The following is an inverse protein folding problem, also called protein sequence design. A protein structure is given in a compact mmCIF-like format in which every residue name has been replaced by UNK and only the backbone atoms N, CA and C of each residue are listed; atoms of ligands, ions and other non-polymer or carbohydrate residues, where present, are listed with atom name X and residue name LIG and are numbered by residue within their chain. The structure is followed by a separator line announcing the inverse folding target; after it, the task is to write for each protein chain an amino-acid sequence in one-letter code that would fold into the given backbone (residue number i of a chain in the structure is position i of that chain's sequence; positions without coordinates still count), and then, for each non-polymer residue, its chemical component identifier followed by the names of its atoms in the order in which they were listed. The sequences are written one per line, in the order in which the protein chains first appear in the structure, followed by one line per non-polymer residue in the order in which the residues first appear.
data_IF_100984813510
#
_entry.id   IF_100984813510
#
_cell.length_a   1.000
_cell.length_b   1.000
_cell.length_c   1.000
_cell.angle_alpha   90.00
_cell.angle_beta   90.00
_cell.angle_gamma   90.00
#
_symmetry.space_group_name_H-M   'P 1'
#
loop_
_entity.id
_entity.type
_entity.pdbx_description
1 polymer ?
#
# COMPACT_ATOMS: atom_id res chain seq x y z
N UNK A 1 11.26 -6.14 -17.08
CA UNK A 1 12.90 -6.94 -18.28
C UNK A 1 14.10 -6.23 -17.84
N UNK A 2 14.43 -4.56 -18.15
CA UNK A 2 15.36 -3.70 -18.03
C UNK A 2 16.18 -3.87 -16.49
N UNK A 3 14.95 -3.37 -15.15
CA UNK A 3 15.41 -3.85 -13.79
C UNK A 3 16.39 -5.04 -13.56
N UNK A 4 15.71 -6.16 -13.92
CA UNK A 4 16.45 -7.09 -13.64
C UNK A 4 17.63 -7.64 -14.30
N UNK A 5 17.54 -7.36 -16.08
CA UNK A 5 18.70 -7.34 -16.25
C UNK A 5 19.90 -6.49 -15.99
N UNK A 6 19.60 -5.19 -15.49
CA UNK A 6 20.33 -4.19 -14.16
C UNK A 6 21.13 -4.71 -13.52
N UNK A 7 20.17 -5.78 -12.56
CA UNK A 7 20.48 -5.98 -11.02
C UNK A 7 21.73 -7.00 -11.64
N UNK A 8 21.21 -8.14 -13.23
CA UNK A 8 22.18 -9.30 -12.75
C UNK A 8 24.01 -8.67 -12.99
N UNK A 9 23.67 -7.67 -13.91
CA UNK A 9 25.16 -7.24 -13.95
C UNK A 9 25.67 -6.23 -12.54
N UNK A 10 24.80 -5.99 -11.91
CA UNK A 10 25.09 -5.40 -10.62
C UNK A 10 25.51 -6.65 -9.64
N UNK A 11 25.03 -7.68 -9.59
CA UNK A 11 24.90 -8.33 -8.83
C UNK A 11 26.25 -9.69 -9.30
N UNK A 12 26.87 -9.65 -10.07
CA UNK A 12 28.26 -10.58 -11.09
C UNK A 12 28.95 -10.24 -10.53
N UNK A 13 29.53 -11.51 -9.91
CA UNK A 13 30.91 -11.21 -8.85
C UNK A 13 30.78 -10.50 -7.94
N UNK A 14 29.74 -10.27 -7.05
CA UNK A 14 29.72 -10.74 -6.09
C UNK A 14 30.08 -11.32 -4.97
N UNK A 15 30.36 -11.52 -3.41
CA UNK A 15 30.53 -12.49 -2.73
C UNK A 15 29.29 -13.24 -2.11
N UNK A 16 28.28 -12.21 -2.37
CA UNK A 16 27.03 -12.15 -1.39
C UNK A 16 25.66 -11.58 -2.96
N UNK A 17 25.51 -12.62 -4.29
CA UNK A 17 24.25 -12.33 -4.75
C UNK A 17 23.17 -11.86 -4.47
N UNK A 18 22.94 -12.52 -3.18
CA UNK A 18 21.38 -12.39 -2.77
C UNK A 18 21.24 -10.94 -1.95
N UNK A 19 22.59 -10.43 -1.01
CA UNK A 19 22.96 -9.31 -0.33
C UNK A 19 22.14 -7.97 -1.13
N UNK A 20 24.07 -8.23 -2.39
CA UNK A 20 23.70 -7.37 -3.42
C UNK A 20 22.38 -7.25 -4.62
N UNK A 21 21.86 -8.52 -4.70
CA UNK A 21 20.16 -8.15 -5.29
C UNK A 21 19.26 -7.51 -4.45
N UNK A 22 19.12 -7.40 -2.84
CA UNK A 22 18.52 -7.11 -2.19
C UNK A 22 18.82 -5.35 -2.29
N UNK A 23 19.94 -5.27 -2.23
CA UNK A 23 20.71 -3.33 -2.13
C UNK A 23 20.20 -2.87 -3.69
N UNK A 24 20.33 -3.41 -4.20
CA UNK A 24 19.90 -2.79 -5.70
C UNK A 24 18.85 -2.66 -5.65
N UNK A 25 17.84 -3.43 -5.05
CA UNK A 25 16.25 -3.49 -5.56
C UNK A 25 15.80 -2.76 -4.49
N UNK A 26 16.84 -2.50 -2.87
CA UNK A 26 16.30 -1.38 -2.35
C UNK A 26 16.95 0.24 -2.31
N UNK A 27 17.41 0.46 -3.95
CA UNK A 27 17.65 1.86 -4.35
C UNK A 27 17.30 1.81 -5.56
N UNK A 28 17.45 3.29 -5.99
CA UNK A 28 17.03 4.17 -6.71
C UNK A 28 15.45 4.17 -7.14
N UNK A 29 14.77 4.12 -8.45
CA UNK A 29 13.69 4.76 -9.01
C UNK A 29 12.64 3.65 -8.52
N UNK A 30 12.92 2.21 -8.49
CA UNK A 30 12.11 1.23 -8.56
C UNK A 30 12.47 -0.11 -7.32
N UNK A 31 12.47 0.97 -6.31
CA UNK A 31 12.78 0.36 -4.88
C UNK A 31 11.74 -0.41 -4.32
N UNK A 32 12.63 -1.46 -3.67
CA UNK A 32 11.67 -2.29 -2.73
C UNK A 32 10.98 -1.31 -1.68
N UNK A 33 9.30 -1.62 -1.31
CA UNK A 33 8.97 -0.55 -0.27
C UNK A 33 9.71 -1.34 0.84
N UNK A 34 9.89 -0.20 1.86
CA UNK A 34 9.84 -0.90 3.31
C UNK A 34 9.32 -1.33 4.31
N UNK A 35 9.22 -2.23 4.93
CA UNK A 35 7.74 -2.97 5.61
C UNK A 35 7.16 -1.61 6.45
N UNK A 36 7.71 -0.83 6.82
CA UNK A 36 6.83 0.29 7.22
C UNK A 36 5.87 1.33 6.43
N UNK A 37 6.57 1.25 4.81
CA UNK A 37 5.95 2.02 3.71
C UNK A 37 4.81 1.20 3.62
N UNK A 38 5.09 -0.05 3.44
CA UNK A 38 4.06 -0.86 2.82
C UNK A 38 3.03 -1.41 4.06
N UNK A 39 3.10 -0.92 5.59
CA UNK A 39 1.80 -1.31 6.20
C UNK A 39 0.89 0.20 6.45
N UNK A 40 2.02 1.09 6.24
CA UNK A 40 1.34 2.98 5.81
C UNK A 40 0.30 2.57 4.58
N UNK A 41 0.61 1.95 4.02
CA UNK A 41 0.34 1.85 2.55
C UNK A 41 -1.25 0.99 2.35
N UNK A 42 -0.44 -0.15 3.11
CA UNK A 42 -2.45 -0.83 3.16
C UNK A 42 -3.03 -0.37 4.00
N UNK A 43 -2.68 0.67 4.94
CA UNK A 43 -3.61 1.16 5.92
C UNK A 43 -4.20 2.18 5.16
N UNK A 44 -3.79 2.83 4.31
CA UNK A 44 -3.96 4.60 4.21
C UNK A 44 -4.69 4.27 2.43
N UNK A 45 -3.73 3.79 1.61
CA UNK A 45 -3.84 3.79 -0.06
C UNK A 45 -5.09 3.30 -0.38
N UNK A 46 -5.90 4.03 -1.62
CA UNK A 46 -7.09 3.63 -2.09
C UNK A 46 -6.43 2.28 -2.97
N UNK A 47 -6.00 1.30 -2.62
CA UNK A 47 -6.18 -0.14 -3.16
C UNK A 47 -6.61 -0.44 -4.25
N UNK A 48 -7.93 -0.41 -4.46
CA UNK A 48 -9.20 -0.73 -5.32
C UNK A 48 -8.35 0.17 -6.54
N UNK A 49 -8.50 1.55 -6.36
CA UNK A 49 -8.59 2.54 -7.71
C UNK A 49 -7.01 2.92 -8.08
N UNK A 50 -5.92 1.98 -7.39
CA UNK A 50 -4.58 2.38 -7.41
C UNK A 50 -3.98 0.54 -8.18
N UNK A 51 -3.08 1.10 -9.43
CA UNK A 51 -2.30 0.20 -10.14
C UNK A 51 -3.38 -0.58 -11.00
N UNK A 52 -3.00 -1.57 -11.95
CA UNK A 52 -3.48 -2.35 -12.83
C UNK A 52 -4.27 -3.38 -11.64
N UNK A 53 -5.46 -3.63 -12.59
CA UNK A 53 -6.55 -4.44 -12.38
C UNK A 53 -5.62 -5.96 -12.00
N UNK A 54 -5.52 -6.29 -12.44
CA UNK A 54 -4.76 -8.13 -12.56
C UNK A 54 -3.62 -7.88 -11.37
N UNK A 55 -2.95 -6.76 -11.21
CA UNK A 55 -1.77 -7.08 -10.05
C UNK A 55 -2.65 -6.78 -9.08
N UNK A 56 -3.46 -6.39 -8.76
CA UNK A 56 -4.65 -6.42 -7.25
C UNK A 56 -5.10 -7.67 -7.15
N UNK A 57 -5.87 -8.24 -8.32
CA UNK A 57 -6.53 -9.83 -7.65
C UNK A 57 -5.24 -10.71 -7.49
N UNK A 58 -4.24 -10.58 -8.12
CA UNK A 58 -2.87 -11.21 -7.92
C UNK A 58 -2.18 -11.06 -6.08
N UNK A 59 -2.61 -9.81 -6.09
CA UNK A 59 -2.09 -10.00 -4.14
C UNK A 59 -2.96 -10.22 -3.50
N UNK A 60 -4.44 -9.94 -4.00
CA UNK A 60 -5.35 -11.04 -3.24
C UNK A 60 -5.46 -11.81 -2.79
N UNK A 61 -4.99 -13.07 -4.34
CA UNK A 61 -4.89 -14.17 -4.30
C UNK A 61 -3.93 -14.83 -3.66
N UNK A 62 -2.34 -13.74 -3.69
CA UNK A 62 -1.07 -14.34 -2.65
C UNK A 62 -1.53 -14.26 -1.59
N UNK A 63 -2.29 -12.90 -0.78
CA UNK A 63 -2.82 -13.12 0.69
C UNK A 63 -3.61 -14.16 1.11
N UNK A 64 -4.63 -14.76 0.29
CA UNK A 64 -5.02 -15.96 0.16
C UNK A 64 -4.42 -17.00 0.58
N UNK A 65 -3.53 -17.50 -0.29
CA UNK A 65 -2.35 -18.86 -0.87
C UNK A 65 -2.05 -18.47 0.43
N UNK A 66 -1.47 -17.89 1.02
CA UNK A 66 -0.65 -17.37 2.09
C UNK A 66 -0.93 -17.99 2.87
N UNK A 67 -2.21 -18.22 3.75
CA UNK A 67 -2.93 -19.04 4.87
C UNK A 67 -2.56 -20.24 4.43
N UNK A 68 -1.96 -21.00 3.85
CA UNK A 68 -1.50 -22.55 3.96
C UNK A 68 -2.61 -23.54 3.91
N UNK A 69 -3.95 -23.18 3.26
CA UNK A 69 -5.33 -23.70 3.51
C UNK A 69 -5.15 -25.07 2.40
N UNK A 70 -5.12 -26.40 3.65
CA UNK A 70 -5.35 -28.04 2.78
C UNK A 70 -6.13 -27.98 2.39
N UNK A 71 -6.82 -27.39 1.29
CA UNK A 71 -8.11 -27.41 0.51
C UNK A 71 -8.38 -26.13 -0.17
N UNK A 72 -7.40 -25.68 -0.89
CA UNK A 72 -6.98 -24.26 -1.55
C UNK A 72 -8.70 -24.11 -2.56
N UNK A 73 -9.18 -23.12 -2.48
CA UNK A 73 -9.98 -22.53 -3.50
C UNK A 73 -9.99 -22.22 -4.81
N UNK A 74 -10.06 -22.55 -5.37
CA UNK A 74 -10.42 -22.02 -6.64
C UNK A 74 -10.09 -20.55 -6.91
N UNK A 75 -9.29 -19.77 -7.32
CA UNK A 75 -9.49 -18.08 -7.49
C UNK A 75 -9.51 -17.89 -8.71
N UNK A 76 -9.84 -18.06 -9.64
CA UNK A 76 -9.38 -17.77 -11.16
C UNK A 76 -11.20 -16.88 -11.41
N UNK A 77 -12.07 -17.89 -11.02
CA UNK A 77 -13.09 -16.95 -11.10
C UNK A 77 -13.62 -15.85 -10.25
N UNK A 78 -12.61 -15.66 -9.21
CA UNK A 78 -12.89 -14.85 -8.29
C UNK A 78 -12.93 -13.32 -8.77
N UNK A 79 -13.96 -12.14 -8.18
CA UNK A 79 -13.51 -10.98 -8.14
C UNK A 79 -14.18 -10.03 -6.73
N UNK A 80 -12.99 -8.83 -7.02
CA UNK A 80 -12.77 -7.91 -5.71
C UNK A 80 -14.04 -7.35 -5.75
N UNK A 81 -14.20 -7.80 -4.25
CA UNK A 81 -16.06 -7.46 -3.51
C UNK A 81 -15.29 -6.57 -2.76
N UNK A 82 -16.23 -5.19 -2.41
CA UNK A 82 -15.99 -4.27 -1.35
C UNK A 82 -16.79 -4.15 -0.20
N UNK A 83 -16.57 -4.74 1.25
CA UNK A 83 -17.65 -5.29 2.30
C UNK A 83 -18.15 -4.08 2.89
N UNK A 84 -17.87 -3.16 2.88
CA UNK A 84 -18.60 -2.14 3.23
C UNK A 84 -18.24 -1.48 1.42
N UNK A 85 -19.93 -1.46 1.22
CA UNK A 85 -20.02 -0.89 0.10
C UNK A 85 -20.23 0.65 -0.98
N UNK A 86 -19.90 0.44 -2.18
CA UNK A 86 -19.42 1.83 -3.05
C UNK A 86 -20.49 3.06 -2.47
N UNK A 87 -21.82 2.27 -2.99
CA UNK A 87 -22.90 3.04 -2.69
C UNK A 87 -23.66 2.66 -0.96
N UNK A 88 -23.70 3.39 -0.02
CA UNK A 88 -24.02 2.90 0.76
C UNK A 88 -25.80 3.29 0.92
N UNK A 89 -26.60 1.91 1.54
CA UNK A 89 -27.76 1.95 1.73
C UNK A 89 -28.37 3.00 3.14
N UNK A 90 -29.13 3.02 3.28
CA UNK A 90 -29.62 3.57 4.78
C UNK A 90 -29.59 2.68 6.08
N UNK A 91 -29.43 1.84 5.92
CA UNK A 91 -29.29 0.55 6.58
C UNK A 91 -27.65 0.46 7.03
N UNK A 92 -27.02 0.44 6.01
CA UNK A 92 -25.62 0.86 5.95
C UNK A 92 -24.91 2.50 6.79
N UNK A 93 -25.82 3.28 6.20
CA UNK A 93 -25.35 4.58 6.69
C UNK A 93 -25.51 4.65 8.28
N UNK A 94 -27.05 4.24 9.06
CA UNK A 94 -27.39 4.21 9.97
C UNK A 94 -26.19 2.92 10.99
N UNK A 95 -25.60 1.81 10.31
CA UNK A 95 -24.78 0.81 10.94
C UNK A 95 -23.11 1.93 11.15
N UNK A 96 -23.43 2.73 9.83
CA UNK A 96 -21.61 3.37 10.39
C UNK A 96 -22.14 4.30 11.17
N UNK A 97 -23.34 5.59 10.94
CA UNK A 97 -23.23 6.42 12.06
C UNK A 97 -23.11 6.04 13.54
N UNK A 98 -23.74 4.61 13.84
CA UNK A 98 -23.50 4.04 15.39
C UNK A 98 -22.56 3.83 15.49
N UNK A 99 -21.21 3.75 15.11
CA UNK A 99 -19.80 3.51 14.87
C UNK A 99 -18.73 4.39 14.94
N UNK A 100 -19.51 5.94 14.61
CA UNK A 100 -18.48 6.86 14.33
C UNK A 100 -18.99 7.93 16.12
N UNK A 101 -17.62 8.27 15.91
CA UNK A 101 -17.60 9.26 17.04
C UNK A 101 -18.11 10.88 16.62
N UNK A 102 -18.44 11.64 17.34
CA UNK A 102 -19.10 13.06 17.23
C UNK A 102 -19.07 14.22 16.32
N UNK A 103 -17.36 14.02 16.72
CA UNK A 103 -16.79 14.88 15.13
C UNK A 103 -16.23 14.18 13.80
N UNK A 104 -16.39 12.95 13.72
CA UNK A 104 -16.12 12.07 12.59
C UNK A 104 -17.93 12.82 11.43
N UNK A 105 -17.18 12.63 10.14
CA UNK A 105 -18.46 12.78 8.99
C UNK A 105 -18.46 11.25 8.20
N UNK A 106 -19.11 10.81 8.09
CA UNK A 106 -19.76 9.13 7.71
C UNK A 106 -18.98 9.52 6.11
N UNK A 107 -19.34 10.44 5.26
CA UNK A 107 -18.84 10.57 3.59
C UNK A 107 -17.70 10.60 3.64
N UNK A 108 -16.78 11.46 4.79
CA UNK A 108 -15.27 11.38 4.69
C UNK A 108 -14.87 9.78 5.25
N UNK A 109 -15.17 9.16 6.25
CA UNK A 109 -15.09 8.31 6.81
C UNK A 109 -15.03 7.19 5.61
N UNK A 110 -16.52 6.59 5.09
CA UNK A 110 -16.71 6.15 4.10
C UNK A 110 -15.57 6.07 2.61
N UNK A 111 -15.32 7.46 2.57
CA UNK A 111 -14.68 7.46 1.41
C UNK A 111 -13.19 7.22 1.20
N UNK A 112 -12.48 7.52 2.73
CA UNK A 112 -11.08 7.04 3.08
C UNK A 112 -10.90 5.58 3.16
N UNK A 113 -11.44 5.50 3.46
CA UNK A 113 -11.58 3.58 4.00
C UNK A 113 -12.24 2.76 2.83
N UNK A 114 -13.59 3.00 2.03
CA UNK A 114 -14.32 2.32 1.14
C UNK A 114 -12.86 1.71 -0.04
N UNK A 115 -12.09 2.11 -0.38
CA UNK A 115 -10.66 1.52 -1.69
C UNK A 115 -9.57 0.86 -0.60
N UNK A 116 -9.18 0.86 0.55
CA UNK A 116 -8.36 0.50 1.41
C UNK A 116 -8.40 -0.82 0.73
N UNK A 117 -7.40 -1.80 1.41
CA UNK A 117 -7.16 -2.84 1.40
C UNK A 117 -8.08 -3.81 2.50
N UNK A 118 -8.18 -3.15 3.85
CA UNK A 118 -9.11 -3.62 4.68
C UNK A 118 -10.50 -3.86 4.55
N UNK A 119 -11.10 -3.06 3.27
CA UNK A 119 -12.65 -3.07 3.49
C UNK A 119 -12.42 -3.82 1.65
N UNK A 120 -11.84 -4.48 1.19
CA UNK A 120 -11.31 -5.45 0.16
C UNK A 120 -11.20 -6.98 0.18
N UNK A 121 -12.04 -7.94 -0.17
CA UNK A 121 -11.62 -9.33 -0.23
C UNK A 121 -11.76 -10.28 -1.92
N UNK A 122 -12.06 -11.00 -1.85
CA UNK A 122 -12.34 -12.05 -3.15
C UNK A 122 -13.56 -12.94 -2.73
N UNK A 123 -14.57 -12.86 -4.15
CA UNK A 123 -15.87 -13.94 -3.92
C UNK A 123 -16.24 -13.78 -5.61
N UNK A 124 -16.49 -15.26 -5.57
CA UNK A 124 -16.95 -15.66 -6.66
C UNK A 124 -18.56 -15.38 -6.85
N UNK A 125 -19.18 -14.14 -6.17
CA UNK A 125 -20.72 -14.46 -6.06
C UNK A 125 -21.27 -12.79 -5.70
N UNK A 126 -20.29 -11.72 -5.92
CA UNK A 126 -20.58 -10.57 -5.97
C UNK A 126 -21.44 -9.93 -6.30
N UNK A 127 -22.79 -10.26 -7.52
CA UNK A 127 -23.92 -9.95 -7.45
C UNK A 127 -24.80 -10.45 -6.28
N UNK A 128 -25.05 -11.33 -5.65
CA UNK A 128 -25.83 -12.10 -4.39
C UNK A 128 -25.12 -10.98 -3.18
N UNK A 129 -24.13 -10.00 -3.21
CA UNK A 129 -23.64 -9.44 -2.01
C UNK A 129 -24.15 -7.81 -2.37
N UNK A 130 -23.86 -7.57 -3.71
CA UNK A 130 -23.99 -5.95 -3.70
C UNK A 130 -23.84 -5.00 -3.06
N UNK A 131 -25.04 -3.99 -2.83
CA UNK A 131 -24.79 -3.29 -1.46
C UNK A 131 -25.95 -3.92 0.12
N UNK A 132 -26.09 -5.01 -0.22
CA UNK A 132 -26.70 -5.74 0.96
C UNK A 132 -26.10 -5.94 2.68
N UNK A 133 -27.15 -5.59 3.51
CA UNK A 133 -26.58 -5.26 5.07
C UNK A 133 -25.06 -5.89 5.04
N UNK A 134 -24.50 -5.98 6.41
CA UNK A 134 -23.58 -6.61 6.75
C UNK A 134 -24.30 -7.79 7.41
N UNK A 135 -25.10 -8.21 7.87
CA UNK A 135 -25.32 -9.35 8.34
C UNK A 135 -25.90 -10.09 7.27
N UNK A 136 -26.36 -9.79 6.25
CA UNK A 136 -26.64 -10.79 4.94
C UNK A 136 -25.33 -10.85 4.27
N UNK A 137 -24.31 -9.93 4.05
CA UNK A 137 -22.75 -10.78 3.41
C UNK A 137 -21.89 -11.21 4.43
N UNK A 138 -22.66 -11.25 6.14
CA UNK A 138 -21.95 -12.05 7.05
C UNK A 138 -22.46 -13.58 6.65
N UNK A 139 -23.40 -13.66 6.18
CA UNK A 139 -24.06 -14.94 6.14
C UNK A 139 -23.41 -15.52 5.22
N UNK A 140 -23.29 -15.10 4.48
CA UNK A 140 -23.00 -16.00 2.71
C UNK A 140 -21.09 -15.67 2.74
N UNK A 141 -20.49 -14.59 3.48
CA UNK A 141 -19.20 -15.13 3.69
C UNK A 141 -18.86 -16.18 4.48
N UNK A 142 -19.75 -16.48 5.25
CA UNK A 142 -19.29 -17.38 6.21
C UNK A 142 -19.21 -18.41 6.00
N UNK A 143 -20.22 -19.15 4.40
CA UNK A 143 -20.05 -20.09 3.72
C UNK A 143 -19.10 -20.42 2.61
N UNK A 144 -17.82 -19.23 2.16
CA UNK A 144 -17.13 -19.31 2.08
C UNK A 144 -15.75 -20.17 2.07
N UNK A 145 -15.41 -20.86 1.50
CA UNK A 145 -14.54 -21.70 1.31
C UNK A 145 -12.77 -20.46 1.20
N UNK A 146 -12.97 -19.13 1.40
CA UNK A 146 -11.87 -18.28 1.41
C UNK A 146 -11.82 -17.70 2.92
N UNK A 147 -10.05 -18.24 3.17
CA UNK A 147 -9.97 -17.99 5.16
C UNK A 147 -10.25 -16.35 4.92
N UNK A 148 -9.59 -15.02 4.42
CA UNK A 148 -10.34 -13.83 4.08
C UNK A 148 -11.71 -13.50 4.25
N UNK A 149 -12.47 -14.44 3.78
CA UNK A 149 -14.10 -14.32 3.78
C UNK A 149 -14.52 -15.24 5.31
N UNK A 150 -13.60 -15.94 5.66
CA UNK A 150 -14.35 -16.36 7.27
C UNK A 150 -13.99 -15.39 8.42
N UNK A 151 -12.34 -14.68 8.40
CA UNK A 151 -11.94 -13.66 8.80
C UNK A 151 -12.96 -12.20 8.52
N UNK A 152 -13.59 -12.55 7.87
CA UNK A 152 -14.64 -11.17 7.77
C UNK A 152 -15.98 -11.41 8.52
N UNK A 153 -16.50 -13.03 8.04
CA UNK A 153 -17.52 -13.38 8.95
C UNK A 153 -17.33 -13.52 10.01
N UNK A 154 -16.59 -13.29 10.80
CA UNK A 154 -16.55 -13.65 12.09
C UNK A 154 -16.70 -12.45 13.29
N UNK A 155 -16.03 -10.95 12.04
CA UNK A 155 -16.94 -9.91 13.09
C UNK A 155 -17.95 -9.72 12.87
N UNK A 156 -18.97 -9.51 14.16
CA UNK A 156 -20.21 -9.15 14.49
C UNK A 156 -21.00 -8.06 13.62
N UNK A 157 -19.91 -6.73 13.21
CA UNK A 157 -20.37 -5.68 13.00
C UNK A 157 -18.98 -5.34 12.15
N UNK A 158 -18.96 -4.14 11.08
CA UNK A 158 -18.36 -3.91 9.52
C UNK A 158 -18.26 -2.89 10.16
N UNK A 159 -17.20 -2.18 9.98
CA UNK A 159 -16.99 -0.73 10.08
C UNK A 159 -15.65 0.37 10.05
N UNK A 160 -15.58 1.08 10.63
CA UNK A 160 -13.71 1.66 10.57
C UNK A 160 -12.58 1.12 11.18
N UNK A 161 -13.30 0.85 12.50
CA UNK A 161 -12.55 0.01 13.55
C UNK A 161 -12.45 -1.63 12.68
N UNK A 162 -13.06 -2.57 12.33
CA UNK A 162 -12.80 -3.82 11.70
C UNK A 162 -12.03 -3.41 10.62
N UNK A 163 -12.15 -2.58 9.43
CA UNK A 163 -11.75 -2.29 7.86
C UNK A 163 -10.09 -2.06 8.57
N UNK A 164 -9.97 -0.89 9.91
CA UNK A 164 -8.32 -0.80 10.25
C UNK A 164 -7.98 -1.71 10.67
N UNK A 165 -8.56 -2.61 11.34
CA UNK A 165 -7.94 -3.34 11.81
C UNK A 165 -7.17 -4.72 11.09
N UNK A 166 -8.31 -5.09 10.31
CA UNK A 166 -8.15 -6.08 9.36
C UNK A 166 -7.23 -5.46 8.53
N UNK A 167 -6.86 -4.54 8.34
CA UNK A 167 -5.65 -3.70 7.47
C UNK A 167 -4.12 -4.17 8.35
N UNK A 168 -4.57 -3.90 9.20
CA UNK A 168 -3.44 -4.03 9.97
C UNK A 168 -2.84 -5.64 10.17
N UNK A 169 -3.88 -6.70 10.23
CA UNK A 169 -3.21 -8.08 10.24
C UNK A 169 -2.87 -8.20 8.57
N UNK A 170 -3.68 -7.43 7.72
CA UNK A 170 -3.29 -7.62 6.62
C UNK A 170 -2.36 -7.35 6.34
N UNK A 171 -1.38 -6.27 6.80
CA UNK A 171 -0.05 -5.53 6.57
C UNK A 171 0.80 -6.39 6.74
N UNK A 172 1.02 -7.06 8.34
CA UNK A 172 1.24 -7.58 8.90
C UNK A 172 1.81 -9.22 7.88
N UNK A 173 0.49 -9.96 7.30
CA UNK A 173 1.04 -10.98 6.69
C UNK A 173 1.88 -10.24 5.13
N UNK A 174 1.47 -9.23 4.24
CA UNK A 174 1.87 -9.02 3.38
C UNK A 174 3.58 -9.07 3.69
N UNK A 175 3.96 -8.54 5.05
CA UNK A 175 5.19 -8.25 5.29
C UNK A 175 5.87 -9.15 5.33
N UNK A 176 5.39 -10.33 5.63
CA UNK A 176 5.65 -11.98 6.46
C UNK A 176 5.50 -12.72 4.96
N UNK A 177 5.12 -12.09 3.98
CA UNK A 177 5.31 -12.94 2.55
C UNK A 177 6.33 -12.26 1.94
N UNK A 178 6.59 -10.76 1.90
CA UNK A 178 7.45 -10.25 0.92
C UNK A 178 7.76 -9.15 1.85
N UNK A 179 9.12 -9.37 2.62
CA UNK A 179 9.74 -9.13 3.67
C UNK A 179 10.55 -7.24 3.09
N UNK A 180 10.39 -6.56 3.26
CA UNK A 180 11.09 -5.46 2.36
C UNK A 180 12.97 -5.54 3.05
N UNK A 181 13.53 -4.67 2.38
CA UNK A 181 15.20 -4.59 3.00
C UNK A 181 15.19 -4.29 4.28
N UNK A 182 16.10 -4.55 4.80
CA UNK A 182 16.38 -4.54 6.18
C UNK A 182 16.42 -2.93 6.35
N UNK A 183 16.18 -2.49 7.90
CA UNK A 183 16.57 -0.80 7.95
C UNK A 183 17.77 -0.16 8.15
N UNK A 184 18.84 -1.31 8.25
CA UNK A 184 19.84 -0.54 7.72
C UNK A 184 20.36 -0.20 5.84
N UNK A 185 19.52 -1.02 5.45
CA UNK A 185 19.83 -1.28 3.94
C UNK A 185 19.03 0.26 3.42
N UNK A 186 17.65 0.09 4.21
CA UNK A 186 17.15 1.33 3.59
C UNK A 186 17.59 2.47 3.76
N UNK A 187 17.91 2.68 5.32
CA UNK A 187 18.56 3.66 6.10
C UNK A 187 19.46 4.58 5.31
N UNK A 188 20.72 3.82 4.95
CA UNK A 188 21.77 3.51 4.45
C UNK A 188 21.63 4.66 2.72
N UNK A 189 20.78 4.04 2.29
CA UNK A 189 20.73 4.35 0.64
C UNK A 189 19.67 5.67 1.38
N UNK A 190 18.55 5.77 1.60
CA UNK A 190 17.87 6.87 1.92
C UNK A 190 17.86 8.13 1.91
N UNK A 191 19.24 7.95 3.24
CA UNK A 191 19.95 8.97 3.63
C UNK A 191 20.81 9.58 2.45
N UNK A 192 21.79 8.68 2.24
CA UNK A 192 22.52 8.84 1.20
C UNK A 192 22.19 10.10 0.16
N UNK A 193 20.74 9.36 -0.56
CA UNK A 193 19.82 10.30 -1.83
C UNK A 193 19.71 11.68 -1.12
N UNK A 194 19.13 11.44 0.31
CA UNK A 194 18.56 12.87 0.71
C UNK A 194 19.16 13.80 0.95
N UNK A 195 20.73 13.27 1.46
CA UNK A 195 22.28 13.81 2.04
C UNK A 195 22.39 14.66 0.67
N UNK A 196 22.81 14.28 -0.46
CA UNK A 196 23.11 14.56 -1.50
C UNK A 196 21.90 15.81 -2.45
N UNK A 197 20.67 15.27 -1.95
CA UNK A 197 19.88 16.43 -2.57
C UNK A 197 19.97 17.78 -1.42
N UNK A 198 19.85 17.82 -0.13
CA UNK A 198 20.49 18.54 0.76
C UNK A 198 21.55 19.50 0.38
N UNK A 199 22.64 18.34 0.27
CA UNK A 199 24.32 19.32 -0.11
C UNK A 199 24.13 20.22 -1.36
N UNK A 200 23.12 19.52 -2.31
CA UNK A 200 23.05 20.45 -3.53
C UNK A 200 22.46 21.48 -3.91
N UNK A 201 21.58 21.03 -2.77
CA UNK A 201 20.56 22.58 -2.60
C UNK A 201 21.21 23.56 -2.29
N UNK A 202 22.09 23.28 -0.77
CA UNK A 202 23.33 24.11 0.31
C UNK A 202 24.07 25.09 -0.77
N UNK A 203 24.87 24.37 -2.09
CA UNK A 203 25.65 24.63 -3.00
C UNK A 203 25.45 25.62 -4.09
N UNK A 204 23.63 25.61 -4.10
CA UNK A 204 23.50 26.40 -5.10
C UNK A 204 23.90 27.87 -4.68
N UNK A 205 24.70 28.18 -6.20
CA UNK A 205 25.47 30.15 -5.96
C UNK A 205 24.47 30.85 -5.48
N UNK A 206 24.72 32.71 -5.12
CA UNK A 206 23.70 33.36 -5.01
C UNK A 206 23.32 33.66 -6.54
N UNK A 207 22.71 34.15 -6.72
CA UNK A 207 22.01 34.43 -8.14
C UNK A 207 21.11 32.73 -8.76
N UNK A 208 21.77 31.75 -8.15
CA UNK A 208 21.64 30.33 -9.54
C UNK A 208 20.35 30.39 -8.76
N UNK A 209 19.53 29.27 -9.51
CA UNK A 209 18.03 28.34 -9.34
C UNK A 209 18.86 27.03 -10.09
N UNK A 210 17.77 26.48 -9.60
CA UNK A 210 17.63 24.84 -10.60
C UNK A 210 15.99 24.25 -10.16
N UNK A 211 15.98 23.67 -10.75
CA UNK A 211 14.50 22.87 -10.64
C UNK A 211 14.41 21.63 -10.16
N UNK A 212 13.22 21.25 -9.49
CA UNK A 212 12.69 20.40 -9.02
C UNK A 212 13.01 18.92 -9.99
N UNK A 213 12.78 19.29 -10.86
CA UNK A 213 13.21 18.10 -11.58
C UNK A 213 14.80 17.63 -11.95
N UNK A 214 15.82 18.38 -11.93
CA UNK A 214 17.24 18.92 -11.95
C UNK A 214 17.31 18.19 -10.51
N UNK A 215 17.12 18.19 -9.34
CA UNK A 215 17.61 17.67 -8.60
C UNK A 215 16.55 16.12 -7.93
N UNK A 216 15.47 15.82 -8.48
CA UNK A 216 14.90 14.32 -8.55
C UNK A 216 15.60 13.98 -9.79
N UNK A 217 16.48 14.14 -10.73
CA UNK A 217 17.33 13.34 -11.51
C UNK A 217 18.81 13.10 -10.60
N UNK A 218 19.19 14.16 -9.92
CA UNK A 218 20.60 13.63 -9.77
C UNK A 218 19.78 12.68 -8.53
N UNK A 219 19.05 12.47 -7.76
CA UNK A 219 18.91 11.39 -6.27
C UNK A 219 18.51 10.70 -7.30
N UNK A 220 18.11 10.53 -8.36
CA UNK A 220 17.37 8.85 -9.03
C UNK A 220 16.17 9.11 -8.35
N UNK A 221 15.28 10.33 -8.01
CA UNK A 221 13.39 10.49 -7.64
C UNK A 221 12.74 11.14 -8.28
N UNK A 222 11.55 11.55 -8.08
CA UNK A 222 10.52 12.30 -9.07
C UNK A 222 10.63 13.84 -8.35
N UNK A 223 10.33 14.64 -8.80
CA UNK A 223 9.95 16.32 -8.43
C UNK A 223 8.73 16.29 -7.39
N UNK A 224 7.90 15.00 -7.52
CA UNK A 224 6.81 15.73 -6.16
C UNK A 224 7.44 15.10 -5.31
N UNK A 225 7.99 13.99 -4.57
CA UNK A 225 8.65 14.01 -3.63
C UNK A 225 9.97 14.98 -3.04
N UNK A 226 10.57 15.06 -4.08
CA UNK A 226 11.52 16.34 -3.67
C UNK A 226 11.06 17.53 -2.95
N UNK A 227 10.03 18.35 -4.20
CA UNK A 227 8.89 19.25 -3.23
C UNK A 227 8.34 19.27 -1.85
N UNK A 228 8.03 17.57 -1.83
CA UNK A 228 7.51 17.21 -0.32
C UNK A 228 8.63 17.55 0.53
N UNK A 229 10.42 16.66 0.29
CA UNK A 229 11.09 17.27 1.65
C UNK A 229 11.63 18.00 1.52
N UNK A 230 11.80 19.37 0.27
CA UNK A 230 11.88 20.75 1.08
C UNK A 230 10.85 21.67 1.55
N UNK A 231 9.56 21.51 1.27
CA UNK A 231 8.15 22.01 1.76
C UNK A 231 8.77 21.46 4.01
N UNK A 232 9.07 20.63 4.25
CA UNK A 232 9.74 19.96 5.68
C UNK A 232 10.57 20.30 6.09
N UNK A 233 11.45 20.40 5.37
CA UNK A 233 12.99 20.03 5.74
C UNK A 233 13.51 21.86 6.03
N UNK A 234 13.06 22.75 5.59
CA UNK A 234 13.11 24.76 5.69
C UNK A 234 14.71 24.68 5.56
N UNK A 235 15.24 24.22 4.43
CA UNK A 235 16.57 24.18 4.07
C UNK A 235 17.16 25.40 3.70
N UNK A 236 18.48 26.22 3.89
CA UNK A 236 18.71 27.27 3.35
C UNK A 236 18.74 26.71 1.78
N UNK A 237 18.47 28.15 1.00
CA UNK A 237 18.21 28.28 -0.27
C UNK A 237 17.25 27.35 -0.86
N UNK A 238 16.58 26.72 -0.15
CA UNK A 238 15.20 25.81 -1.09
C UNK A 238 14.31 26.95 -1.69
N UNK A 239 14.20 28.15 -1.66
CA UNK A 239 14.06 28.97 -2.60
C UNK A 239 14.61 29.45 -3.90
N UNK A 240 15.26 28.81 -4.18
CA UNK A 240 16.28 28.83 -5.47
C UNK A 240 15.65 27.34 -6.30
N UNK A 241 14.59 26.88 -5.36
CA UNK A 241 14.73 25.43 -6.73
C UNK A 241 12.79 25.73 -7.24
N UNK A 242 12.74 25.74 -8.42
CA UNK A 242 11.63 25.70 -9.03
C UNK A 242 10.87 24.95 -9.71
#
# INVERSE_FOLDING_TARGET
NSTLLAATADIQGQDDPADALHRFLSSGRKHFASDDQIRQAVMTAPFYTTGRAAHRKLILRWIEESYGSKEPVDLDSATIEHVMPQTLTEEWERALADQLEAHQDLREVHTELLHTLGNLTLTGYNSELSNGPFAVKRAELAKSGIRMNQEISAEPVWGPAQIRARAERLADRIVGIWPGPSAEAASGVAHTAWQTLTDAVEAIPDGSWTSYGELARLIGSHPVPVGTYLARTALPHAHRVL
#
